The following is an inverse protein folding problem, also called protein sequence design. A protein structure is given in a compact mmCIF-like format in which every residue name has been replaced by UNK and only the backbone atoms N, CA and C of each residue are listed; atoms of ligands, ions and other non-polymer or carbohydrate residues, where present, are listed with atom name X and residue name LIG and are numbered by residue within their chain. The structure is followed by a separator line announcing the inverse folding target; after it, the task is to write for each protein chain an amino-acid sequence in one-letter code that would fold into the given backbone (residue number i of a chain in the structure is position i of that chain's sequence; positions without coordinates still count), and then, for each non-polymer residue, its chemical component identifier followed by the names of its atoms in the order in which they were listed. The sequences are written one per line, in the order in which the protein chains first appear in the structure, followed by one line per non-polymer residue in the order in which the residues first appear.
data_IF_729337998655
#
_entry.id   IF_729337998655
#
_cell.length_a   1.000
_cell.length_b   1.000
_cell.length_c   1.000
_cell.angle_alpha   90.00
_cell.angle_beta   90.00
_cell.angle_gamma   90.00
#
_symmetry.space_group_name_H-M   'P 1'
#
loop_
_entity.id
_entity.type
_entity.pdbx_description
1 polymer ?
#
# COMPACT_ATOMS: atom_id res chain seq x y z
N UNK A 1 -10.97 -12.51 -6.95
CA UNK A 1 -11.16 -12.43 -5.82
C UNK A 1 -10.68 -13.63 -4.79
N UNK A 2 -9.79 -15.01 -5.29
CA UNK A 2 -9.48 -15.71 -4.08
C UNK A 2 -8.21 -15.62 -3.44
N UNK A 3 -7.56 -14.71 -3.79
CA UNK A 3 -6.41 -14.37 -3.23
C UNK A 3 -6.59 -14.02 -1.43
N UNK A 4 -7.56 -12.97 -1.73
CA UNK A 4 -7.89 -11.97 -0.26
C UNK A 4 -9.07 -13.29 0.81
N UNK A 5 -10.13 -13.55 -0.44
CA UNK A 5 -11.16 -14.57 0.81
C UNK A 5 -10.30 -15.46 1.35
N UNK A 6 -9.60 -16.41 0.16
CA UNK A 6 -8.79 -17.30 0.48
C UNK A 6 -7.71 -17.36 1.59
N UNK A 7 -7.19 -16.32 1.64
CA UNK A 7 -6.05 -16.02 2.52
C UNK A 7 -6.45 -15.38 4.05
N UNK A 8 -7.65 -14.88 3.75
CA UNK A 8 -8.52 -14.16 5.39
C UNK A 8 -7.55 -13.39 6.03
N UNK A 9 -6.46 -12.84 5.52
CA UNK A 9 -5.99 -11.77 6.39
C UNK A 9 -6.30 -11.44 7.63
N UNK A 10 -5.13 -11.04 8.15
CA UNK A 10 -4.90 -10.32 9.46
C UNK A 10 -4.36 -8.74 9.12
N UNK A 11 -3.69 -8.47 7.88
CA UNK A 11 -2.79 -7.61 7.31
C UNK A 11 -2.79 -7.30 5.93
N UNK A 12 -3.44 -6.49 5.81
CA UNK A 12 -2.96 -5.75 4.07
C UNK A 12 -1.62 -4.85 3.68
N UNK A 13 -1.05 -5.08 2.94
CA UNK A 13 -0.20 -4.37 2.95
C UNK A 13 -0.33 -3.29 1.26
N UNK A 14 -0.14 -2.36 1.02
CA UNK A 14 -1.07 -1.53 -0.32
C UNK A 14 0.50 -1.63 -0.83
N UNK A 15 0.28 -1.83 -2.35
CA UNK A 15 1.43 -1.51 -3.36
C UNK A 15 1.01 -0.74 -4.29
N UNK A 16 2.18 0.43 -4.48
CA UNK A 16 1.90 1.88 -5.38
C UNK A 16 3.73 2.10 -6.20
N UNK A 17 3.15 2.93 -7.09
CA UNK A 17 4.27 3.34 -7.90
C UNK A 17 4.11 4.92 -8.28
N UNK A 18 4.57 5.53 -7.83
CA UNK A 18 4.13 7.08 -8.04
C UNK A 18 4.23 7.50 -9.79
N UNK A 19 5.08 6.69 -10.48
CA UNK A 19 5.54 7.11 -12.04
C UNK A 19 4.84 6.62 -12.92
N UNK A 20 3.63 6.22 -12.30
CA UNK A 20 2.76 5.34 -13.54
C UNK A 20 1.54 6.59 -13.25
N UNK A 21 0.75 6.81 -14.55
CA UNK A 21 0.33 7.36 -15.23
C UNK A 21 -1.55 6.72 -15.45
N UNK A 22 -1.44 5.72 -16.23
CA UNK A 22 -2.11 4.63 -16.37
C UNK A 22 -2.07 3.15 -15.76
N UNK A 23 -3.38 2.45 -16.41
CA UNK A 23 -3.12 1.12 -15.47
C UNK A 23 -2.38 0.20 -16.33
N UNK A 24 -1.36 -0.57 -16.06
CA UNK A 24 -0.79 -1.41 -16.86
C UNK A 24 -1.42 -2.54 -18.15
N UNK A 25 -1.60 -1.92 -19.11
CA UNK A 25 -1.82 -2.72 -20.76
C UNK A 25 -3.77 -1.67 -20.63
N UNK A 26 -3.91 -0.87 -20.35
CA UNK A 26 -5.08 0.07 -20.08
C UNK A 26 -4.38 1.81 -20.57
N UNK A 27 -4.26 1.83 -21.58
CA UNK A 27 -3.61 3.37 -21.85
C UNK A 27 -5.14 4.00 -21.64
N UNK A 28 -5.03 5.16 -21.17
CA UNK A 28 -6.08 6.06 -20.69
C UNK A 28 -6.90 6.43 -19.55
N UNK A 29 -6.55 5.03 -18.69
CA UNK A 29 -7.52 4.30 -17.54
C UNK A 29 -6.39 5.09 -16.47
N UNK A 30 -6.73 6.32 -15.90
CA UNK A 30 -6.01 6.36 -14.66
C UNK A 30 -5.98 5.34 -13.68
N UNK A 31 -5.12 5.77 -12.74
CA UNK A 31 -4.59 5.20 -11.28
C UNK A 31 -6.39 5.57 -10.46
N UNK A 32 -6.46 4.45 -9.72
CA UNK A 32 -7.41 5.11 -8.48
C UNK A 32 -6.63 5.62 -7.36
N UNK A 33 -7.26 6.81 -6.90
CA UNK A 33 -6.35 7.08 -5.40
C UNK A 33 -5.91 5.70 -4.54
N UNK A 34 -4.70 5.99 -3.84
CA UNK A 34 -4.60 5.32 -2.83
C UNK A 34 -5.36 4.86 -1.78
N UNK A 35 -5.99 5.96 -1.12
CA UNK A 35 -7.37 5.84 -0.24
C UNK A 35 -8.85 5.05 -0.88
N UNK A 36 -9.25 5.08 -2.14
CA UNK A 36 -9.89 4.15 -2.80
C UNK A 36 -9.35 2.97 -2.53
N UNK A 37 -8.12 2.52 -3.39
CA UNK A 37 -7.93 1.24 -3.24
C UNK A 37 -7.81 0.30 -2.06
N UNK A 38 -7.57 1.26 -0.47
CA UNK A 38 -7.59 1.06 0.81
C UNK A 38 -8.46 0.76 1.24
N UNK A 39 -9.74 1.49 0.71
CA UNK A 39 -11.45 1.36 1.37
C UNK A 39 -11.86 0.19 0.41
N UNK A 40 -11.91 0.12 -0.70
CA UNK A 40 -12.12 -1.20 -1.12
C UNK A 40 -11.66 -2.65 -0.75
N UNK A 41 -10.13 -2.80 -0.89
CA UNK A 41 -9.34 -3.78 -0.43
C UNK A 41 -9.93 -4.48 0.74
N UNK A 42 -9.73 -3.29 2.32
CA UNK A 42 -10.73 -3.72 3.29
C UNK A 42 -11.62 -4.29 2.86
N UNK A 43 -12.56 -3.22 2.48
CA UNK A 43 -14.01 -3.77 2.81
C UNK A 43 -14.22 -5.24 2.08
N UNK A 44 -13.59 -5.73 0.74
CA UNK A 44 -13.57 -7.25 0.58
C UNK A 44 -12.97 -7.74 1.92
N UNK A 45 -11.60 -7.78 2.34
CA UNK A 45 -10.96 -8.48 3.13
C UNK A 45 -12.12 -9.18 4.36
N UNK A 46 -12.15 -7.52 4.80
CA UNK A 46 -13.57 -7.76 6.23
C UNK A 46 -14.92 -8.57 5.87
N UNK A 47 -15.07 -8.91 4.63
CA UNK A 47 -16.33 -10.26 4.55
C UNK A 47 -15.45 -11.75 4.82
N UNK A 48 -14.54 -11.63 4.70
CA UNK A 48 -13.53 -13.46 5.36
C UNK A 48 -12.72 -12.92 6.37
N UNK A 49 -12.62 -11.67 6.67
CA UNK A 49 -11.88 -11.62 7.90
C UNK A 49 -12.35 -10.55 8.67
N UNK A 50 -13.38 -9.92 9.35
CA UNK A 50 -14.02 -8.50 10.22
C UNK A 50 -12.73 -8.06 11.38
N UNK A 51 -11.56 -8.64 11.16
CA UNK A 51 -10.45 -8.33 12.45
C UNK A 51 -9.49 -7.61 11.22
N UNK A 52 -9.63 -7.84 10.05
CA UNK A 52 -8.32 -7.74 8.80
C UNK A 52 -8.23 -5.58 8.85
N UNK A 53 -6.95 -5.73 9.11
CA UNK A 53 -6.84 -3.94 8.88
C UNK A 53 -5.83 -3.87 7.80
N UNK A 54 -5.80 -2.47 7.75
CA UNK A 54 -4.49 -2.33 6.45
C UNK A 54 -3.50 -1.49 7.06
N UNK A 55 -2.07 -2.20 6.98
CA UNK A 55 -0.79 -2.16 8.06
C UNK A 55 0.02 -0.83 7.44
N UNK A 56 -0.08 -0.52 6.43
CA UNK A 56 1.29 -0.08 5.37
C UNK A 56 1.12 -0.16 3.87
N UNK A 57 2.24 0.69 3.56
CA UNK A 57 1.86 0.62 1.88
C UNK A 57 3.88 1.24 1.54
N UNK A 58 3.78 0.11 0.64
CA UNK A 58 5.12 -0.39 -0.08
C UNK A 58 4.71 0.59 -1.25
N UNK A 59 5.87 1.01 -1.39
CA UNK A 59 6.20 2.14 -2.84
C UNK A 59 7.12 2.28 -3.23
N UNK A 60 7.23 2.21 -4.35
CA UNK A 60 8.35 1.33 -5.40
C UNK A 60 8.77 2.66 -5.91
N UNK A 61 9.70 3.37 -5.65
CA UNK A 61 10.64 4.82 -5.94
C UNK A 61 11.91 4.97 -6.71
N UNK A 62 11.90 3.56 -7.58
CA UNK A 62 12.73 3.11 -8.37
C UNK A 62 13.46 3.90 -9.25
N UNK A 63 12.60 4.97 -9.77
CA UNK A 63 12.59 5.88 -10.85
C UNK A 63 12.68 7.32 -10.08
N UNK A 64 12.53 7.79 -9.12
CA UNK A 64 13.10 8.92 -8.15
C UNK A 64 14.43 8.95 -7.75
N UNK A 65 14.57 10.21 -7.16
CA UNK A 65 15.74 10.48 -6.32
C UNK A 65 15.56 10.14 -5.35
N UNK A 66 16.54 10.52 -4.33
CA UNK A 66 16.51 9.92 -3.04
C UNK A 66 15.66 10.61 -1.79
N UNK A 67 15.57 12.24 -2.45
CA UNK A 67 14.96 13.19 -1.78
C UNK A 67 13.60 13.27 -2.52
N UNK A 68 13.25 13.51 -3.45
CA UNK A 68 12.11 12.99 -4.23
C UNK A 68 10.74 11.69 -3.89
N UNK A 69 11.96 10.55 -3.45
CA UNK A 69 11.46 9.60 -3.12
C UNK A 69 11.02 9.69 -1.37
N UNK A 70 12.05 10.09 -0.62
CA UNK A 70 11.78 10.44 1.20
C UNK A 70 10.89 11.72 1.17
N UNK A 71 10.82 12.74 0.18
CA UNK A 71 9.61 13.63 0.32
C UNK A 71 7.70 12.96 -0.44
N UNK A 72 7.86 11.87 -1.24
CA UNK A 72 6.84 11.18 -1.67
C UNK A 72 6.09 10.53 -0.42
N UNK A 73 7.20 9.68 0.25
CA UNK A 73 6.84 8.90 1.15
C UNK A 73 6.01 9.38 2.50
N UNK A 74 6.70 10.55 2.50
CA UNK A 74 6.30 11.33 3.75
C UNK A 74 4.87 12.32 3.66
N UNK A 75 3.97 12.19 2.22
CA UNK A 75 3.23 12.82 1.87
C UNK A 75 2.12 11.82 1.66
N UNK A 76 2.51 10.58 1.74
CA UNK A 76 1.61 9.56 1.37
C UNK A 76 1.52 8.94 2.71
N UNK A 77 2.38 8.87 3.70
CA UNK A 77 2.40 8.97 5.22
C UNK A 77 1.86 9.76 5.74
N UNK A 78 1.03 11.37 5.49
CA UNK A 78 0.61 12.30 5.81
C UNK A 78 -1.00 11.95 5.37
N UNK A 79 -1.51 11.73 4.31
CA UNK A 79 -2.75 11.39 3.76
C UNK A 79 -3.17 10.09 4.34
N UNK A 80 -2.76 8.93 4.48
CA UNK A 80 -3.08 7.80 4.60
C UNK A 80 -3.09 7.37 6.18
N UNK A 81 -2.42 7.81 6.92
CA UNK A 81 -1.96 7.79 8.68
C UNK A 81 -1.49 6.88 8.88
N UNK A 82 -0.86 5.74 7.69
CA UNK A 82 -0.11 4.30 7.79
C UNK A 82 1.63 4.63 7.64
N UNK A 83 2.22 3.57 7.74
CA UNK A 83 3.42 3.91 7.80
C UNK A 83 4.22 3.65 5.83
N UNK A 84 4.57 4.16 4.83
CA UNK A 84 5.00 4.26 3.89
C UNK A 84 6.36 4.56 3.73
N UNK A 85 6.55 2.89 2.98
CA UNK A 85 8.51 2.63 2.82
C UNK A 85 8.58 1.92 1.02
N UNK A 86 9.59 2.45 0.78
CA UNK A 86 10.36 1.98 -0.18
C UNK A 86 11.07 0.80 0.37
N UNK A 87 10.46 -0.67 0.18
CA UNK A 87 11.41 -1.77 0.77
C UNK A 87 12.76 -2.31 0.39
N UNK A 88 12.69 -1.37 -1.05
CA UNK A 88 14.29 -2.17 -1.71
C UNK A 88 15.26 -0.47 -1.94
N UNK A 89 14.83 0.35 -1.06
CA UNK A 89 15.42 1.67 -0.75
C UNK A 89 15.75 1.69 0.89
N UNK A 90 15.12 1.51 1.37
CA UNK A 90 15.47 2.12 2.80
C UNK A 90 14.96 0.63 3.69
N UNK A 91 14.80 -0.61 3.49
CA UNK A 91 13.89 -2.07 3.47
C UNK A 91 13.00 -2.16 4.56
N UNK A 92 12.90 -3.35 5.09
CA UNK A 92 11.00 -3.52 5.35
C UNK A 92 10.02 -2.76 6.98
N UNK A 93 11.47 -2.48 7.71
CA UNK A 93 11.68 -2.68 9.22
C UNK A 93 10.13 -1.99 9.71
N UNK A 94 9.84 -0.90 9.27
CA UNK A 94 8.69 -0.01 9.60
C UNK A 94 7.03 -1.37 9.13
N UNK A 95 7.82 -1.87 7.93
CA UNK A 95 6.29 -2.60 7.70
C UNK A 95 5.80 -3.86 8.43
N UNK A 96 6.86 -4.42 9.00
CA UNK A 96 6.98 -5.14 9.89
C UNK A 96 6.41 -5.22 11.18
N UNK A 97 7.35 -3.76 11.76
CA UNK A 97 6.54 -3.58 12.94
C UNK A 97 5.37 -3.01 13.27
N UNK A 98 5.10 -2.50 12.23
CA UNK A 98 3.02 -2.35 12.20
C UNK A 98 2.50 -3.55 12.12
N UNK A 99 3.32 -4.68 11.30
CA UNK A 99 2.14 -5.78 11.05
C UNK A 99 2.30 -6.29 12.71
N UNK A 100 3.49 -6.28 13.32
CA UNK A 100 3.93 -7.36 14.65
C UNK A 100 3.31 -6.28 15.55
N UNK A 101 2.63 -5.17 15.32
CA UNK A 101 1.92 -4.60 16.01
C UNK A 101 0.69 -4.97 16.21
N UNK A 102 -0.51 -5.84 15.48
CA UNK A 102 -1.47 -6.20 15.40
C UNK A 102 -2.22 -6.98 16.41
N UNK A 103 -1.13 -7.89 17.33
CA UNK A 103 -1.27 -9.16 17.87
C UNK A 103 -0.03 -9.87 18.63
#
# INVERSE_FOLDING_TARGET
MALIHGGQPDALVLCHGPTRDHMRGLPGSQLPSMAAVRDLALSLAKVANPACQVVGISVNTQHLSEAEAKTYLATVEAELGLPAVDPFRHGAERLVDALAALG
#
